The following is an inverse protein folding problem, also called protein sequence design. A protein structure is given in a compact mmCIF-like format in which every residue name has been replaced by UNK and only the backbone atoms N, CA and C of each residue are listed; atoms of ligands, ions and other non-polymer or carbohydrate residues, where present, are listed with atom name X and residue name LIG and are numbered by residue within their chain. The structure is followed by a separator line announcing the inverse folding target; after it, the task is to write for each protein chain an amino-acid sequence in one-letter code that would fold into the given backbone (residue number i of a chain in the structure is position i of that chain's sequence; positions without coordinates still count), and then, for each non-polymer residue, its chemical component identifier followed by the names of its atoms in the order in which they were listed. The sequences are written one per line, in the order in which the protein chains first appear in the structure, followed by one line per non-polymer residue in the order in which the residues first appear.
data_IF_956707112159
#
_entry.id   IF_956707112159
#
_cell.length_a   1.000
_cell.length_b   1.000
_cell.length_c   1.000
_cell.angle_alpha   90.00
_cell.angle_beta   90.00
_cell.angle_gamma   90.00
#
_symmetry.space_group_name_H-M   'P 1'
#
loop_
_entity.id
_entity.type
_entity.pdbx_description
1 polymer ?
#
# COMPACT_ATOMS: atom_id res chain seq x y z
N UNK A 1 10.86 -7.11 71.36
CA UNK A 1 11.42 -7.19 69.72
C UNK A 1 9.57 -6.99 68.93
N UNK A 2 9.40 -6.60 68.34
CA UNK A 2 8.66 -6.72 67.05
C UNK A 2 8.54 -7.75 66.00
N UNK A 3 7.54 -8.47 66.20
CA UNK A 3 7.38 -9.08 64.56
C UNK A 3 5.89 -9.43 64.58
N UNK A 4 4.92 -8.88 63.65
CA UNK A 4 5.15 -8.05 62.48
C UNK A 4 5.64 -8.57 60.96
N UNK A 5 4.04 -9.66 60.66
CA UNK A 5 3.66 -10.25 59.50
C UNK A 5 2.92 -10.61 59.01
N UNK A 6 1.88 -10.77 58.03
CA UNK A 6 0.62 -9.78 57.60
C UNK A 6 -0.14 -11.05 56.98
N UNK A 7 -1.53 -10.83 57.16
CA UNK A 7 -2.32 -11.30 56.81
C UNK A 7 -2.43 -11.46 55.24
N UNK A 8 -2.97 -12.90 54.56
CA UNK A 8 -3.35 -13.13 53.15
C UNK A 8 -4.18 -12.04 52.36
N UNK A 9 -3.77 -11.49 51.13
CA UNK A 9 -3.85 -10.34 50.52
C UNK A 9 -5.71 -11.00 50.30
N UNK A 10 -6.62 -10.09 49.82
CA UNK A 10 -8.09 -10.30 48.70
C UNK A 10 -7.87 -10.83 47.56
N UNK A 11 -8.70 -11.89 47.07
CA UNK A 11 -9.38 -12.04 45.91
C UNK A 11 -8.80 -11.25 44.55
N UNK A 12 -7.99 -11.58 43.79
CA UNK A 12 -7.85 -11.43 42.05
C UNK A 12 -9.15 -11.36 41.73
N UNK A 13 -9.30 -10.21 40.98
CA UNK A 13 -10.51 -10.42 40.00
C UNK A 13 -10.32 -10.56 38.36
N UNK A 14 -11.31 -11.53 37.91
CA UNK A 14 -11.37 -11.84 36.93
C UNK A 14 -10.47 -10.57 35.81
N UNK A 15 -9.92 -11.60 35.11
CA UNK A 15 -9.09 -10.43 33.74
C UNK A 15 -10.52 -9.87 32.90
N UNK A 16 -10.54 -8.71 32.88
CA UNK A 16 -11.13 -7.99 31.85
C UNK A 16 -10.71 -8.17 30.74
N UNK A 17 -11.21 -9.08 29.88
CA UNK A 17 -10.77 -8.88 28.12
C UNK A 17 -11.18 -7.89 27.40
N UNK A 18 -10.31 -7.29 27.93
CA UNK A 18 -10.02 -6.46 26.59
C UNK A 18 -10.82 -6.46 24.91
N UNK A 19 -11.72 -6.30 24.26
CA UNK A 19 -12.07 -6.45 23.19
C UNK A 19 -10.89 -5.58 22.01
N UNK A 20 -10.17 -6.12 21.53
CA UNK A 20 -9.42 -6.14 20.41
C UNK A 20 -9.72 -5.15 19.44
N UNK A 21 -9.69 -4.03 19.75
CA UNK A 21 -10.05 -3.10 18.62
C UNK A 21 -9.48 -3.11 16.95
N UNK A 22 -10.29 -2.83 16.14
CA UNK A 22 -9.92 -3.33 15.22
C UNK A 22 -9.01 -2.17 14.91
N UNK A 23 -7.65 -2.65 14.02
CA UNK A 23 -6.95 -0.79 13.93
C UNK A 23 -7.82 -0.40 13.16
N UNK A 24 -8.00 1.24 14.03
CA UNK A 24 -8.70 1.92 12.48
C UNK A 24 -7.73 2.46 12.01
N UNK A 25 -8.62 2.12 10.39
CA UNK A 25 -7.85 1.91 8.87
C UNK A 25 -8.30 3.57 8.61
N UNK A 26 -7.89 4.25 9.35
CA UNK A 26 -7.44 6.36 9.71
C UNK A 26 -6.24 6.28 10.43
N UNK A 27 -5.79 5.90 9.44
CA UNK A 27 -4.17 6.32 8.69
C UNK A 27 -4.33 7.25 7.79
N UNK A 28 -4.03 8.61 8.07
CA UNK A 28 -3.99 9.71 6.87
C UNK A 28 -3.38 9.36 5.59
N UNK A 29 -3.72 9.33 4.60
CA UNK A 29 -3.53 8.77 3.48
C UNK A 29 -2.31 9.77 3.53
N UNK A 30 -0.71 9.31 2.84
CA UNK A 30 0.15 10.53 2.75
C UNK A 30 -0.52 11.33 1.88
N UNK A 31 0.11 12.33 2.43
CA UNK A 31 -0.30 13.46 1.07
C UNK A 31 0.44 13.43 -0.30
N UNK A 32 0.08 13.82 -1.66
CA UNK A 32 0.44 13.38 -2.84
C UNK A 32 1.43 14.49 -2.88
N UNK A 33 2.34 13.81 -3.30
CA UNK A 33 4.04 14.61 -3.56
C UNK A 33 3.25 15.75 -4.42
N UNK A 34 3.86 16.92 -4.22
CA UNK A 34 3.55 18.31 -5.19
C UNK A 34 3.44 18.09 -6.64
N UNK A 35 2.91 18.52 -7.72
CA UNK A 35 2.54 18.64 -9.17
C UNK A 35 3.77 19.76 -9.37
N UNK A 36 4.81 19.32 -9.51
CA UNK A 36 5.25 20.37 -10.59
C UNK A 36 4.44 21.37 -11.33
N UNK A 37 4.51 22.74 -11.46
CA UNK A 37 3.74 23.38 -12.46
C UNK A 37 5.08 23.32 -13.65
N UNK A 38 4.61 22.67 -14.51
CA UNK A 38 5.40 23.02 -15.41
C UNK A 38 4.60 24.14 -16.40
N UNK A 39 4.59 25.20 -16.55
CA UNK A 39 4.09 26.32 -17.10
C UNK A 39 4.30 26.43 -18.52
N UNK A 40 3.89 25.55 -19.45
CA UNK A 40 3.76 25.99 -20.83
C UNK A 40 2.90 27.14 -21.27
N UNK A 41 3.31 28.02 -21.91
CA UNK A 41 2.78 29.33 -22.13
C UNK A 41 2.07 29.16 -23.93
N UNK A 42 1.19 29.25 -23.88
CA UNK A 42 0.54 28.98 -25.50
C UNK A 42 -0.33 30.75 -25.73
N UNK A 43 0.13 31.02 -26.68
CA UNK A 43 -0.70 32.24 -26.53
C UNK A 43 -1.95 32.36 -27.52
N UNK A 44 -2.73 33.67 -26.55
CA UNK A 44 -4.67 33.61 -27.15
C UNK A 44 -4.60 33.77 -28.98
N UNK A 45 -5.51 32.94 -29.16
CA UNK A 45 -6.55 33.59 -30.19
C UNK A 45 -7.70 33.69 -29.66
N UNK A 46 -8.36 34.98 -30.15
CA UNK A 46 -9.33 35.73 -29.26
C UNK A 46 -10.54 35.22 -30.70
N UNK A 47 -11.80 34.25 -30.03
CA UNK A 47 -13.13 34.33 -30.50
C UNK A 47 -13.96 34.14 -29.35
N UNK A 48 -14.66 35.57 -29.16
CA UNK A 48 -15.87 36.10 -28.96
C UNK A 48 -16.80 35.73 -28.96
N UNK A 49 -17.54 34.70 -28.30
CA UNK A 49 -18.80 34.72 -29.03
C UNK A 49 -19.48 33.77 -27.09
N UNK A 50 -20.39 34.86 -26.06
CA UNK A 50 -21.63 34.76 -25.86
C UNK A 50 -21.68 33.23 -24.22
N UNK A 51 -21.45 34.20 -23.07
CA UNK A 51 -22.25 33.43 -21.88
C UNK A 51 -22.95 32.12 -21.72
N UNK A 52 -22.37 31.44 -21.18
CA UNK A 52 -23.29 30.73 -19.74
C UNK A 52 -22.26 30.01 -18.87
N UNK A 53 -22.74 30.27 -17.75
CA UNK A 53 -22.65 29.76 -16.38
C UNK A 53 -21.16 29.27 -15.82
N UNK A 54 -19.91 30.14 -15.91
CA UNK A 54 -19.19 29.97 -15.22
C UNK A 54 -19.40 29.65 -13.30
N UNK A 55 -19.93 28.81 -13.08
CA UNK A 55 -20.26 28.68 -11.65
C UNK A 55 -18.67 27.53 -11.04
N UNK A 56 -17.65 28.61 -10.74
CA UNK A 56 -16.57 27.38 -9.79
C UNK A 56 -15.75 26.03 -10.26
N UNK A 57 -15.06 26.09 -10.28
CA UNK A 57 -14.07 25.26 -10.67
C UNK A 57 -13.85 24.88 -9.16
N UNK A 58 -14.38 23.73 -8.56
CA UNK A 58 -14.39 22.99 -7.64
C UNK A 58 -12.75 22.17 -7.47
N UNK A 59 -11.58 22.85 -7.47
CA UNK A 59 -10.55 22.24 -7.47
C UNK A 59 -10.41 21.71 -6.12
N UNK A 60 -11.25 20.96 -6.17
CA UNK A 60 -10.95 19.29 -5.27
C UNK A 60 -9.79 18.96 -5.85
N UNK A 61 -8.93 18.68 -5.64
CA UNK A 61 -7.88 18.13 -6.07
C UNK A 61 -8.26 16.69 -5.99
N UNK A 62 -8.46 16.29 -7.68
CA UNK A 62 -9.05 14.80 -7.87
C UNK A 62 -8.22 13.89 -8.23
N UNK A 63 -7.97 12.87 -7.24
CA UNK A 63 -7.23 11.81 -6.92
C UNK A 63 -7.46 11.00 -8.43
N UNK A 64 -6.12 10.63 -8.94
CA UNK A 64 -6.15 10.24 -10.04
C UNK A 64 -7.06 8.70 -10.29
N UNK A 65 -7.61 8.62 -11.07
CA UNK A 65 -8.86 7.15 -11.04
C UNK A 65 -7.52 5.47 -10.99
N UNK A 66 -8.04 5.15 -10.05
CA UNK A 66 -7.18 3.99 -9.51
C UNK A 66 -8.16 2.79 -9.04
N UNK A 67 -7.18 1.35 -9.11
CA UNK A 67 -7.62 0.24 -9.02
C UNK A 67 -6.77 -0.69 -8.25
N UNK A 68 -7.15 -0.64 -6.50
CA UNK A 68 -6.54 -1.45 -5.72
C UNK A 68 -6.74 -3.07 -6.31
N UNK A 69 -7.64 -3.28 -6.95
CA UNK A 69 -7.75 -4.95 -7.26
C UNK A 69 -7.23 -5.35 -8.32
N UNK A 70 -6.69 -4.52 -8.77
CA UNK A 70 -5.90 -4.54 -10.37
C UNK A 70 -4.67 -4.41 -10.04
N UNK A 71 -4.42 -3.68 -9.15
CA UNK A 71 -2.47 -3.57 -8.22
C UNK A 71 -2.74 -4.89 -7.78
N UNK A 72 -3.56 -5.26 -6.86
CA UNK A 72 -3.40 -6.52 -6.01
C UNK A 72 -3.12 -7.73 -7.01
N UNK A 73 -4.18 -7.92 -7.91
CA UNK A 73 -4.03 -8.98 -8.85
C UNK A 73 -2.36 -9.03 -9.72
N UNK A 74 -2.31 -8.20 -10.05
CA UNK A 74 -0.82 -7.73 -10.76
C UNK A 74 0.34 -8.08 -9.84
N UNK A 75 0.39 -7.77 -7.93
CA UNK A 75 1.66 -8.40 -7.94
C UNK A 75 1.39 -9.85 -7.33
N UNK A 76 -0.11 -10.39 -7.05
CA UNK A 76 -0.51 -11.34 -6.68
C UNK A 76 0.09 -12.82 -8.33
N UNK A 77 -0.07 -12.09 -9.26
CA UNK A 77 0.41 -12.57 -10.64
C UNK A 77 1.70 -13.03 -10.56
N UNK A 78 2.93 -11.85 -10.41
CA UNK A 78 4.06 -11.03 -10.00
C UNK A 78 4.86 -12.63 -9.14
N UNK A 79 3.82 -12.68 -8.43
CA UNK A 79 3.97 -13.68 -6.85
C UNK A 79 4.46 -14.92 -7.28
N UNK A 80 3.39 -15.64 -8.69
CA UNK A 80 2.76 -16.87 -9.16
C UNK A 80 4.15 -17.39 -10.38
N UNK A 81 4.20 -16.34 -10.87
CA UNK A 81 5.19 -16.21 -12.10
C UNK A 81 6.42 -15.81 -12.55
N UNK A 82 7.13 -16.02 -12.96
CA UNK A 82 8.37 -15.07 -13.50
C UNK A 82 7.89 -14.70 -14.83
N UNK A 83 7.18 -15.18 -15.31
CA UNK A 83 6.92 -14.46 -16.56
C UNK A 83 6.28 -13.18 -16.48
N UNK A 84 4.80 -13.13 -15.72
CA UNK A 84 4.14 -12.19 -15.40
C UNK A 84 5.24 -11.17 -15.02
N UNK A 85 6.40 -11.52 -14.51
CA UNK A 85 7.50 -9.98 -13.96
C UNK A 85 7.95 -9.67 -15.01
N UNK A 86 8.11 -10.83 -15.70
CA UNK A 86 8.53 -9.62 -17.08
C UNK A 86 7.54 -8.95 -18.13
N UNK A 87 6.70 -9.50 -17.91
CA UNK A 87 6.04 -8.60 -19.09
C UNK A 87 5.41 -7.20 -18.21
N UNK A 88 5.21 -7.18 -17.11
CA UNK A 88 5.37 -6.33 -15.96
C UNK A 88 6.30 -5.17 -16.24
N UNK A 89 7.34 -5.48 -16.11
CA UNK A 89 8.32 -4.61 -16.49
C UNK A 89 8.55 -3.87 -17.79
N UNK A 90 8.00 -4.58 -18.92
CA UNK A 90 8.01 -3.71 -19.85
C UNK A 90 6.67 -2.52 -19.68
N UNK A 91 6.14 -2.47 -18.85
CA UNK A 91 5.21 -1.02 -18.74
C UNK A 91 4.64 -0.46 -17.31
N UNK A 92 5.31 -1.08 -16.33
CA UNK A 92 4.76 -0.76 -15.09
C UNK A 92 6.46 0.27 -14.21
N UNK A 93 5.78 1.10 -13.66
CA UNK A 93 6.95 2.13 -12.52
C UNK A 93 6.49 1.10 -11.10
N UNK A 94 7.73 1.76 -10.53
CA UNK A 94 7.34 1.53 -8.66
C UNK A 94 6.10 2.90 -8.25
N UNK A 95 6.00 4.00 -9.32
CA UNK A 95 5.17 5.25 -9.02
C UNK A 95 4.15 5.12 -9.77
N UNK A 96 3.64 4.00 -10.43
CA UNK A 96 2.25 3.86 -10.79
C UNK A 96 1.50 3.07 -9.75
N UNK A 97 2.01 2.81 -8.38
CA UNK A 97 0.81 2.09 -8.23
C UNK A 97 0.45 3.57 -6.91
N UNK A 98 -1.08 3.19 -6.43
CA UNK A 98 -1.48 4.11 -5.73
C UNK A 98 -0.91 3.39 -4.24
N UNK A 99 -1.13 2.28 -3.86
CA UNK A 99 -0.68 1.95 -3.03
C UNK A 99 0.54 2.07 -2.49
N UNK A 100 1.00 2.85 -1.35
CA UNK A 100 2.50 2.41 -1.24
C UNK A 100 3.57 1.11 -0.70
N UNK A 101 2.60 0.91 -0.47
CA UNK A 101 2.63 -0.86 0.29
C UNK A 101 2.91 -1.67 -0.67
N UNK A 102 2.39 -1.87 -1.65
CA UNK A 102 1.96 -2.07 -3.43
C UNK A 102 3.06 -1.81 -4.02
N UNK A 103 3.87 -0.46 -3.79
CA UNK A 103 4.76 -0.15 -4.07
C UNK A 103 6.12 -0.87 -3.72
N UNK A 104 6.23 -1.41 -2.92
CA UNK A 104 7.07 -1.76 -1.77
C UNK A 104 7.16 -2.97 -2.34
N UNK A 105 6.10 -3.96 -2.69
CA UNK A 105 6.20 -5.35 -3.23
C UNK A 105 6.30 -5.19 -4.81
N UNK A 106 6.04 -4.50 -5.40
CA UNK A 106 6.84 -4.37 -6.16
C UNK A 106 8.43 -4.19 -6.96
N UNK A 107 9.01 -3.15 -5.90
CA UNK A 107 10.20 -3.08 -5.77
C UNK A 107 10.94 -4.19 -5.25
N UNK A 108 10.67 -5.14 -4.46
CA UNK A 108 11.19 -6.62 -3.54
C UNK A 108 11.66 -7.52 -5.09
N UNK A 109 10.12 -7.47 -5.61
CA UNK A 109 10.17 -8.15 -6.65
C UNK A 109 10.45 -8.10 -7.90
N UNK A 110 11.42 -7.08 -8.12
CA UNK A 110 11.73 -6.54 -9.33
C UNK A 110 13.10 -7.07 -8.90
N UNK A 111 13.61 -6.59 -7.78
CA UNK A 111 15.12 -6.54 -6.90
C UNK A 111 15.48 -8.38 -7.26
N UNK A 112 14.92 -8.85 -6.89
CA UNK A 112 14.76 -10.36 -6.38
C UNK A 112 14.88 -10.71 -8.01
N UNK A 113 14.15 -10.69 -8.70
CA UNK A 113 14.39 -10.85 -10.04
C UNK A 113 15.69 -10.60 -10.91
N UNK A 114 16.16 -9.31 -11.03
CA UNK A 114 16.85 -8.92 -11.21
C UNK A 114 18.30 -9.33 -10.75
N UNK A 115 18.65 -10.04 -9.59
CA UNK A 115 19.39 -11.00 -9.15
C UNK A 115 19.28 -12.21 -9.21
N UNK A 116 18.05 -12.75 -10.06
CA UNK A 116 18.37 -14.04 -10.54
C UNK A 116 17.49 -14.89 -9.41
N UNK A 117 16.90 -14.41 -8.45
CA UNK A 117 16.34 -14.68 -7.00
C UNK A 117 14.76 -15.22 -7.42
N UNK A 118 14.30 -16.19 -6.84
CA UNK A 118 12.81 -16.57 -7.52
C UNK A 118 12.30 -15.15 -6.21
N UNK A 119 11.31 -14.86 -6.96
CA UNK A 119 10.30 -13.66 -5.77
C UNK A 119 8.65 -14.29 -5.70
N UNK A 120 8.96 -15.29 -4.60
CA UNK A 120 7.76 -15.78 -3.82
C UNK A 120 7.32 -14.91 -2.70
N UNK A 121 6.49 -15.35 -2.46
CA UNK A 121 6.16 -14.74 -0.93
C UNK A 121 7.24 -15.23 0.09
N UNK A 122 7.57 -16.13 0.00
CA UNK A 122 8.55 -16.35 1.23
C UNK A 122 10.00 -15.54 1.00
N UNK A 123 10.68 -15.00 -0.60
CA UNK A 123 11.69 -14.27 -0.28
C UNK A 123 11.34 -12.61 -0.31
N UNK A 124 10.17 -12.86 -0.85
CA UNK A 124 9.98 -10.99 -0.65
C UNK A 124 9.72 -11.20 0.43
N UNK A 125 9.55 -11.64 1.52
CA UNK A 125 9.29 -11.58 2.60
C UNK A 125 10.35 -11.27 3.32
N UNK A 126 11.42 -11.94 3.03
CA UNK A 126 12.57 -11.52 3.48
C UNK A 126 13.72 -10.50 3.24
N UNK A 127 13.08 -10.26 2.08
CA UNK A 127 13.59 -8.63 1.26
C UNK A 127 13.46 -7.42 2.03
N UNK A 128 11.99 -7.75 2.39
CA UNK A 128 11.56 -6.75 2.71
C UNK A 128 11.48 -6.61 4.66
N UNK A 129 12.08 -7.78 5.02
CA UNK A 129 12.18 -7.87 6.49
C UNK A 129 13.74 -6.70 6.00
N UNK A 130 14.73 -7.12 5.75
CA UNK A 130 16.06 -6.62 5.48
C UNK A 130 15.97 -4.90 5.05
N UNK A 131 15.06 -4.80 4.41
CA UNK A 131 14.28 -3.25 3.97
C UNK A 131 13.74 -2.37 4.75
N UNK A 132 13.79 -3.45 6.03
CA UNK A 132 12.57 -2.53 7.52
C UNK A 132 11.33 -2.32 7.48
N UNK A 133 10.62 -2.55 5.95
CA UNK A 133 9.36 -2.06 5.86
C UNK A 133 8.32 -3.05 5.93
N UNK A 134 8.61 -4.64 6.14
CA UNK A 134 7.06 -5.36 5.80
C UNK A 134 6.27 -5.44 7.06
N UNK A 135 6.88 -4.76 8.45
CA UNK A 135 5.57 -4.51 9.12
C UNK A 135 4.94 -3.78 8.91
N UNK A 136 5.28 -3.03 8.10
CA UNK A 136 4.52 -1.62 7.87
C UNK A 136 3.52 -1.68 6.83
N UNK A 137 3.79 -2.75 5.61
CA UNK A 137 2.90 -3.11 5.21
C UNK A 137 1.94 -4.44 5.50
N UNK A 138 1.92 -4.81 6.48
CA UNK A 138 0.77 -5.68 7.09
C UNK A 138 1.37 -7.34 7.26
N UNK A 139 3.01 -7.26 7.32
CA UNK A 139 3.79 -8.58 7.82
C UNK A 139 3.82 -9.42 6.68
N UNK A 140 4.27 -10.85 6.51
CA UNK A 140 3.89 -11.92 5.83
C UNK A 140 2.80 -12.53 5.16
N UNK A 141 1.57 -12.05 6.35
CA UNK A 141 0.54 -12.28 5.33
C UNK A 141 -0.27 -11.54 4.70
N UNK A 142 0.46 -10.25 4.42
CA UNK A 142 -0.15 -9.40 3.35
C UNK A 142 0.25 -9.89 1.60
N UNK A 143 1.70 -10.51 1.81
CA UNK A 143 1.89 -11.23 0.49
C UNK A 143 1.04 -12.65 0.03
N UNK A 144 0.33 -13.81 0.71
CA UNK A 144 -0.95 -14.74 0.97
C UNK A 144 -1.79 -13.94 0.06
N UNK A 145 -2.00 -12.63 0.56
CA UNK A 145 -3.53 -12.20 0.28
C UNK A 145 -3.67 -11.67 -0.75
N UNK A 146 -2.20 -11.09 -1.42
CA UNK A 146 -2.04 -10.69 -2.77
C UNK A 146 -1.93 -11.63 -3.72
N UNK A 147 -1.46 -12.66 -3.56
CA UNK A 147 -1.47 -14.49 -3.92
C UNK A 147 -2.45 -14.44 -4.12
N UNK A 148 -3.56 -14.77 -3.76
CA UNK A 148 -5.30 -15.10 -3.56
C UNK A 148 -5.96 -14.33 -4.00
N UNK A 149 -5.70 -12.81 -4.13
CA UNK A 149 -6.18 -12.24 -5.11
C UNK A 149 -6.14 -11.86 -6.83
N UNK A 150 -5.24 -12.86 -7.62
CA UNK A 150 -5.28 -13.27 -8.26
C UNK A 150 -6.02 -14.49 -9.02
N UNK A 151 -7.20 -14.08 -10.44
CA UNK A 151 -7.57 -15.00 -10.74
C UNK A 151 -7.38 -15.97 -11.45
N UNK A 152 -7.41 -17.01 -10.96
CA UNK A 152 -6.84 -18.73 -11.46
C UNK A 152 -7.84 -18.56 -12.38
N UNK A 153 -7.02 -19.29 -13.76
CA UNK A 153 -7.75 -19.66 -14.92
C UNK A 153 -7.63 -21.04 -14.58
N UNK A 154 -8.62 -22.04 -14.54
CA UNK A 154 -8.60 -23.33 -14.69
C UNK A 154 -8.92 -24.01 -16.02
#
# INVERSE_FOLDING_TARGET
VSDDTPTPDESEPPGTSTPLEPPEDDAPLPEPPPLLDEGDSTPAFDHRSTRRGDTGGSHVGRVPPYNLDAEASLLGAMLLSRDAIADALEIIEVDHFYKPSHGHVYDAICTLYASGDPADPVTVSEMLTRAGVLDQIGGPGFLLELQAATPATS
#
